data_IF_880641903049
#
_entry.id   IF_880641903049
#
_cell.length_a   1.000
_cell.length_b   1.000
_cell.length_c   1.000
_cell.angle_alpha   90.00
_cell.angle_beta   90.00
_cell.angle_gamma   90.00
#
_symmetry.space_group_name_H-M   'P 1'
#
loop_
_entity.id
_entity.type
_entity.pdbx_description
1 polymer ?
#
# COMPACT_ATOMS: atom_id res chain seq x y z
N UNK A 1 7.05 11.07 21.11
CA UNK A 1 7.26 11.41 22.68
C UNK A 1 8.24 10.26 22.98
N UNK A 2 7.69 8.92 22.48
CA UNK A 2 9.32 7.70 22.77
C UNK A 2 10.46 8.11 22.33
N UNK A 3 10.31 8.48 21.33
CA UNK A 3 12.03 8.93 20.41
C UNK A 3 12.49 10.02 21.32
N UNK A 4 11.51 10.99 21.85
CA UNK A 4 12.12 12.01 22.62
C UNK A 4 12.66 12.04 24.18
N UNK A 5 12.05 10.45 24.75
CA UNK A 5 12.28 9.73 26.10
C UNK A 5 11.23 10.56 27.18
N UNK A 6 9.98 11.29 26.75
CA UNK A 6 9.27 11.97 27.14
C UNK A 6 8.28 11.10 27.70
N UNK A 7 8.07 9.56 27.99
CA UNK A 7 7.58 8.55 28.70
C UNK A 7 6.29 8.86 29.20
N UNK A 8 6.24 10.03 30.50
CA UNK A 8 5.08 10.72 31.50
C UNK A 8 3.90 11.30 29.66
N UNK A 9 4.21 11.91 29.20
CA UNK A 9 3.91 12.32 28.38
C UNK A 9 2.88 11.62 27.30
N UNK A 10 4.13 10.55 26.56
CA UNK A 10 3.55 9.23 25.70
C UNK A 10 2.41 8.57 26.67
N UNK A 11 2.60 8.25 27.96
CA UNK A 11 1.57 7.34 28.71
C UNK A 11 0.26 8.57 28.87
N UNK A 12 0.49 9.26 28.70
CA UNK A 12 -0.92 10.49 28.92
C UNK A 12 -1.86 10.21 27.71
N UNK A 13 -1.16 10.79 26.42
CA UNK A 13 -1.37 10.44 25.40
C UNK A 13 -2.24 8.88 24.99
N UNK A 14 -1.89 7.82 25.32
CA UNK A 14 -2.16 6.39 25.16
C UNK A 14 -2.91 6.99 26.03
N UNK A 15 -3.39 7.27 27.05
CA UNK A 15 -4.60 7.40 27.74
C UNK A 15 -5.78 8.10 27.37
N UNK A 16 -5.54 9.18 26.52
CA UNK A 16 -6.75 9.72 26.03
C UNK A 16 -7.03 8.60 24.79
N UNK A 17 -5.86 8.37 24.03
CA UNK A 17 -6.31 7.44 22.64
C UNK A 17 -7.44 6.10 22.91
N UNK A 18 -6.77 5.78 24.11
CA UNK A 18 -7.89 4.56 24.19
C UNK A 18 -9.22 4.79 24.76
N UNK A 19 -10.58 4.22 24.10
CA UNK A 19 -11.65 4.26 24.43
C UNK A 19 -11.33 3.36 25.90
N UNK A 20 -12.45 3.81 26.82
CA UNK A 20 -13.05 3.10 28.01
C UNK A 20 -13.13 0.95 27.74
N UNK A 21 -13.82 0.99 26.64
CA UNK A 21 -13.68 -0.45 26.25
C UNK A 21 -13.03 -1.02 26.03
N UNK A 22 -11.61 -1.10 25.87
CA UNK A 22 -10.88 -1.52 24.57
C UNK A 22 -10.06 -2.92 26.12
N UNK A 23 -10.33 -2.75 27.21
CA UNK A 23 -9.36 -3.44 28.43
C UNK A 23 -8.07 -3.49 28.65
N UNK A 24 -7.57 -2.91 27.62
CA UNK A 24 -5.89 -2.89 27.68
C UNK A 24 -5.05 -1.79 28.20
N UNK A 25 -4.16 -2.92 28.93
CA UNK A 25 -3.15 -1.84 30.03
C UNK A 25 -2.33 -1.16 29.16
N UNK A 26 -2.65 0.13 29.68
CA UNK A 26 -1.81 1.20 29.01
C UNK A 26 -0.39 1.21 28.95
N UNK A 27 0.00 0.77 30.47
CA UNK A 27 1.52 0.20 30.91
C UNK A 27 2.19 -0.23 30.06
N UNK A 28 1.14 -1.96 29.86
CA UNK A 28 1.38 -2.84 28.97
C UNK A 28 2.09 -2.46 27.19
N UNK A 29 0.98 -1.83 26.94
CA UNK A 29 1.00 -1.38 25.54
C UNK A 29 2.38 -0.37 25.41
N UNK A 30 2.31 0.65 26.19
CA UNK A 30 4.07 1.41 26.32
C UNK A 30 5.02 0.98 26.62
N UNK A 31 5.36 -0.01 27.44
CA UNK A 31 6.52 -0.80 27.25
C UNK A 31 6.76 -1.80 25.86
N UNK A 32 5.74 -2.21 25.01
CA UNK A 32 5.91 -2.50 23.98
C UNK A 32 6.45 -1.91 22.95
N UNK A 33 5.50 -0.50 22.85
CA UNK A 33 5.90 0.76 22.07
C UNK A 33 7.64 1.11 22.65
N UNK A 34 8.15 1.49 23.62
CA UNK A 34 9.68 1.66 24.17
C UNK A 34 9.96 0.47 23.38
N UNK A 35 10.20 -0.84 23.60
CA UNK A 35 10.73 -2.25 22.86
C UNK A 35 11.12 -1.47 21.93
N UNK A 36 9.88 -1.36 21.27
CA UNK A 36 9.98 -1.42 19.76
C UNK A 36 10.42 -0.05 19.03
N UNK A 37 10.62 0.65 19.74
CA UNK A 37 11.17 1.93 19.74
C UNK A 37 13.23 1.61 20.07
N UNK A 38 13.11 1.22 20.73
CA UNK A 38 14.71 0.84 20.80
C UNK A 38 15.02 -0.63 20.13
N UNK A 39 14.61 -1.55 19.93
CA UNK A 39 14.51 -2.19 18.76
C UNK A 39 14.80 -1.46 17.44
N UNK A 40 14.15 -0.48 16.80
CA UNK A 40 14.79 0.31 15.55
C UNK A 40 15.31 1.06 16.09
N UNK A 41 15.73 1.62 17.18
CA UNK A 41 17.28 2.71 16.87
C UNK A 41 18.15 1.68 16.63
N UNK A 42 18.31 0.10 17.73
CA UNK A 42 19.49 -0.58 17.27
C UNK A 42 19.37 -0.82 15.51
N UNK A 43 18.44 -1.59 15.16
CA UNK A 43 18.51 -1.85 13.67
C UNK A 43 19.21 -0.61 12.63
N UNK A 44 18.58 0.51 13.19
CA UNK A 44 18.69 2.03 12.44
C UNK A 44 20.20 2.49 12.68
N UNK A 45 20.87 1.86 13.35
CA UNK A 45 22.27 2.58 13.23
C UNK A 45 23.29 1.83 12.25
N UNK A 46 23.44 3.02 11.33
CA UNK A 46 24.67 2.05 10.75
C UNK A 46 23.90 2.05 9.56
N UNK A 47 22.50 2.03 8.79
CA UNK A 47 21.79 1.56 7.56
C UNK A 47 22.53 2.95 6.88
N UNK A 48 22.84 2.33 5.31
CA UNK A 48 22.89 3.15 4.34
C UNK A 48 22.02 3.45 3.52
N UNK A 49 21.98 3.98 2.50
CA UNK A 49 20.97 4.01 0.81
C UNK A 49 21.81 3.04 0.16
N UNK A 50 22.93 2.94 0.48
CA UNK A 50 23.12 1.41 -0.51
C UNK A 50 22.27 -0.20 0.01
N UNK A 51 22.05 0.19 1.22
CA UNK A 51 21.19 -0.79 1.72
C UNK A 51 20.34 -1.44 0.68
N UNK A 52 19.58 -0.43 0.59
CA UNK A 52 18.59 -0.06 -0.32
C UNK A 52 18.82 -0.78 -1.51
N UNK A 53 19.72 -1.22 -2.43
CA UNK A 53 20.52 -1.67 -3.22
C UNK A 53 20.77 -3.25 -3.70
N UNK A 54 20.80 -3.45 -2.48
CA UNK A 54 21.74 -4.84 -1.76
C UNK A 54 20.35 -6.18 -1.83
N UNK A 55 20.48 -7.03 -2.21
CA UNK A 55 20.47 -8.27 -1.78
C UNK A 55 18.91 -8.28 -2.39
N UNK A 56 17.82 -8.43 -1.31
CA UNK A 56 16.33 -8.53 -1.69
C UNK A 56 15.51 -7.26 -1.25
N UNK A 57 16.30 -6.07 -0.89
CA UNK A 57 15.91 -5.14 -0.90
C UNK A 57 15.98 -4.23 -2.30
N UNK A 58 16.83 -4.59 -2.73
CA UNK A 58 17.10 -4.07 -4.38
C UNK A 58 15.25 -4.12 -5.14
N UNK A 59 15.06 -5.45 -4.83
CA UNK A 59 13.69 -5.65 -5.21
C UNK A 59 12.20 -4.55 -4.62
N UNK A 60 12.19 -4.53 -3.47
CA UNK A 60 11.12 -3.60 -2.18
C UNK A 60 11.62 -2.29 -2.78
N UNK A 61 12.59 -1.61 -2.97
CA UNK A 61 13.06 -0.40 -3.55
C UNK A 61 12.67 -0.39 -5.26
N UNK A 62 12.84 -1.55 -6.22
CA UNK A 62 12.51 -1.12 -7.51
C UNK A 62 11.33 -1.24 -7.53
N UNK A 63 10.17 -1.87 -6.97
CA UNK A 63 8.61 -1.83 -6.65
C UNK A 63 8.14 -0.18 -6.13
N UNK A 64 8.93 0.16 -4.84
CA UNK A 64 8.19 1.54 -4.55
C UNK A 64 8.92 2.44 -6.02
N UNK A 65 9.67 2.73 -6.16
CA UNK A 65 10.61 3.22 -7.36
C UNK A 65 9.47 3.61 -8.19
N UNK A 66 9.11 2.50 -8.76
CA UNK A 66 8.49 2.13 -10.12
C UNK A 66 7.13 2.29 -9.73
N UNK A 67 6.61 2.07 -8.66
CA UNK A 67 5.10 2.18 -8.64
C UNK A 67 4.84 3.89 -8.28
N UNK A 68 5.72 4.11 -7.47
CA UNK A 68 5.79 5.95 -7.86
C UNK A 68 5.64 6.41 -8.83
N UNK A 69 6.55 6.25 -9.73
CA UNK A 69 7.30 6.48 -11.21
C UNK A 69 6.34 6.41 -11.54
N UNK A 70 5.50 5.28 -12.00
CA UNK A 70 3.81 5.47 -12.88
C UNK A 70 3.36 6.17 -12.77
N UNK A 71 2.80 6.49 -11.75
CA UNK A 71 2.00 7.87 -11.80
C UNK A 71 2.51 9.17 -12.81
N UNK A 72 3.22 9.40 -13.17
CA UNK A 72 4.12 9.58 -14.22
C UNK A 72 3.93 10.03 -15.55
N UNK A 73 4.68 8.11 -15.48
CA UNK A 73 4.41 7.31 -16.68
C UNK A 73 3.22 7.20 -16.93
N UNK A 74 2.16 7.18 -16.41
CA UNK A 74 0.89 7.01 -16.64
C UNK A 74 0.29 8.07 -17.13
N UNK A 75 1.06 9.25 -17.86
CA UNK A 75 0.27 10.61 -18.31
C UNK A 75 0.03 11.25 -17.40
N UNK A 76 0.54 11.41 -16.16
CA UNK A 76 0.24 12.52 -14.86
C UNK A 76 0.50 13.83 -15.83
N UNK A 77 1.38 14.41 -16.30
CA UNK A 77 2.51 15.65 -17.16
C UNK A 77 1.13 16.03 -18.13
N UNK A 78 1.04 15.29 -18.87
CA UNK A 78 -0.72 15.51 -19.78
C UNK A 78 -1.74 15.94 -19.06
N UNK A 79 -1.96 15.48 -18.25
CA UNK A 79 -3.57 15.95 -17.69
C UNK A 79 -3.33 17.01 -16.85
N UNK A 80 -2.11 17.31 -15.91
CA UNK A 80 -2.00 18.50 -15.49
C UNK A 80 -1.62 19.45 -16.44
N UNK A 81 -1.51 19.61 -17.45
CA UNK A 81 -1.09 20.58 -18.95
C UNK A 81 -2.77 20.09 -19.86
N UNK A 82 -3.68 19.75 -19.11
CA UNK A 82 -4.66 19.62 -19.80
C UNK A 82 -5.45 20.92 -20.33
N UNK A 83 -5.48 22.14 -19.70
CA UNK A 83 -5.81 23.74 -20.03
C UNK A 83 -5.37 23.67 -21.38
N UNK A 84 -4.24 23.40 -21.13
CA UNK A 84 -3.22 23.76 -22.70
C UNK A 84 -3.68 23.04 -23.63
N UNK A 85 -3.75 21.62 -23.55
CA UNK A 85 -3.80 20.34 -25.01
C UNK A 85 -5.73 21.19 -24.93
N UNK A 86 -6.72 21.41 -24.30
CA UNK A 86 -7.82 21.84 -24.47
C UNK A 86 -8.11 23.17 -25.72
N UNK A 87 -7.00 24.18 -24.99
CA UNK A 87 -7.19 25.57 -26.02
C UNK A 87 -6.19 24.88 -27.51
N UNK A 88 -5.21 23.42 -27.65
CA UNK A 88 -5.02 23.59 -28.50
C UNK A 88 -5.83 22.71 -29.62
N UNK A 89 -6.96 21.98 -28.96
CA UNK A 89 -7.57 21.28 -29.96
C UNK A 89 -9.24 22.19 -30.16
N UNK A 90 -9.20 23.47 -29.78
CA UNK A 90 -9.92 24.60 -30.42
C UNK A 90 -10.87 24.66 -29.16
N UNK A 91 -10.83 24.35 -28.15
CA UNK A 91 -11.88 25.07 -26.94
C UNK A 91 -11.57 26.31 -26.64
N UNK A 92 -12.80 27.02 -26.45
CA UNK A 92 -12.73 28.61 -25.36
C UNK A 92 -12.24 28.82 -24.33
N UNK A 93 -11.68 29.55 -23.98
CA UNK A 93 -11.02 30.19 -22.67
C UNK A 93 -12.39 29.65 -21.66
N UNK A 94 -12.96 30.23 -21.60
CA UNK A 94 -14.07 29.63 -20.62
C UNK A 94 -14.44 28.75 -20.60
N UNK A 95 -15.05 27.77 -21.35
CA UNK A 95 -14.75 26.03 -21.90
C UNK A 95 -13.71 25.66 -20.99
N UNK A 96 -12.67 25.68 -21.35
CA UNK A 96 -11.44 25.30 -20.71
C UNK A 96 -11.18 25.41 -19.32
N UNK A 97 -11.51 26.35 -18.70
CA UNK A 97 -11.92 27.22 -17.29
C UNK A 97 -12.06 25.54 -16.37
N UNK A 98 -13.99 25.77 -17.17
CA UNK A 98 -14.87 25.31 -16.61
C UNK A 98 -14.60 23.43 -16.87
N UNK A 99 -13.78 23.20 -17.42
CA UNK A 99 -13.63 21.88 -17.60
C UNK A 99 -12.24 21.33 -17.03
N UNK A 100 -11.38 22.48 -16.27
CA UNK A 100 -10.17 22.28 -15.17
C UNK A 100 -11.15 21.99 -13.95
N UNK A 101 -12.36 23.03 -13.77
CA UNK A 101 -12.67 22.94 -12.20
C UNK A 101 -13.45 21.57 -12.82
N UNK A 102 -14.53 21.15 -12.94
CA UNK A 102 -14.99 19.62 -13.36
C UNK A 102 -13.79 18.77 -12.91
N UNK A 103 -12.11 18.51 -13.61
CA UNK A 103 -11.53 17.86 -13.72
C UNK A 103 -10.90 17.54 -12.34
N UNK A 104 -10.88 18.36 -11.52
CA UNK A 104 -10.66 18.78 -9.95
C UNK A 104 -11.54 18.08 -8.95
N UNK A 105 -12.95 18.50 -9.44
CA UNK A 105 -13.80 18.00 -9.18
C UNK A 105 -13.59 16.63 -9.23
N UNK A 106 -13.93 16.00 -10.31
CA UNK A 106 -13.86 14.22 -10.57
C UNK A 106 -12.43 13.67 -9.84
N UNK A 107 -11.43 14.19 -9.66
CA UNK A 107 -10.40 14.03 -9.26
C UNK A 107 -10.53 13.67 -7.30
N UNK A 108 -11.35 14.80 -6.86
CA UNK A 108 -11.46 14.81 -5.25
C UNK A 108 -12.82 13.36 -5.53
N UNK A 109 -13.87 13.45 -6.44
CA UNK A 109 -14.42 12.05 -5.66
C UNK A 109 -13.89 11.13 -6.38
N UNK A 110 -13.02 11.10 -7.07
CA UNK A 110 -12.41 9.72 -7.55
C UNK A 110 -11.16 8.88 -6.24
N UNK A 111 -10.37 9.95 -5.62
CA UNK A 111 -10.40 9.83 -3.86
C UNK A 111 -11.22 9.17 -2.97
N UNK A 112 -12.14 9.93 -3.04
CA UNK A 112 -13.23 9.51 -2.38
C UNK A 112 -13.80 8.13 -2.41
N UNK A 113 -14.48 7.60 -3.83
CA UNK A 113 -14.38 6.11 -3.87
C UNK A 113 -13.37 5.22 -4.08
N UNK A 114 -12.00 5.73 -4.30
CA UNK A 114 -11.25 5.19 -4.15
C UNK A 114 -11.09 4.48 -2.33
N UNK A 115 -11.29 5.48 -1.60
CA UNK A 115 -10.89 5.09 -0.31
C UNK A 115 -12.37 4.30 0.89
N UNK A 116 -13.39 4.69 -0.28
CA UNK A 116 -14.42 4.04 0.61
C UNK A 116 -15.17 2.81 -0.10
N UNK A 117 -14.62 2.32 -1.20
CA UNK A 117 -14.70 1.72 -2.26
C UNK A 117 -13.84 0.44 -2.73
N UNK A 118 -12.81 1.15 -3.35
CA UNK A 118 -11.96 0.10 -3.87
C UNK A 118 -10.64 -0.12 -2.71
N UNK A 119 -10.38 0.49 -2.33
CA UNK A 119 -9.57 -0.01 -0.88
C UNK A 119 -9.89 -0.85 -0.32
N UNK A 120 -11.33 -1.16 0.55
CA UNK A 120 -11.60 -2.18 1.41
C UNK A 120 -12.14 -3.35 0.57
N UNK A 121 -12.35 -2.93 -0.07
CA UNK A 121 -12.92 -4.65 -1.11
C UNK A 121 -11.73 -5.37 -2.30
N UNK A 122 -11.41 -4.38 -2.87
CA UNK A 122 -10.08 -4.93 -3.34
C UNK A 122 -8.70 -4.98 -2.82
N UNK A 123 -8.08 -5.52 -4.24
CA UNK A 123 -6.38 -5.72 -3.67
C UNK A 123 -5.88 -4.78 -4.01
N UNK A 124 -4.99 -4.14 -3.71
CA UNK A 124 -3.94 -3.23 -4.34
C UNK A 124 -3.33 -3.32 -5.24
N UNK A 125 -2.95 -4.62 -5.80
CA UNK A 125 -2.35 -5.06 -6.95
C UNK A 125 -3.47 -4.99 -8.14
N UNK A 126 -4.52 -5.35 -7.78
CA UNK A 126 -5.98 -5.48 -8.62
C UNK A 126 -6.32 -4.23 -9.13
N UNK A 127 -6.22 -3.14 -8.23
CA UNK A 127 -6.69 -1.60 -8.24
C UNK A 127 -5.91 -1.11 -8.99
N UNK A 128 -3.95 -1.71 -9.19
CA UNK A 128 -3.34 -1.07 -9.58
C UNK A 128 -3.35 -1.32 -10.82
N UNK A 129 -3.56 -2.55 -11.43
CA UNK A 129 -3.55 -2.70 -12.90
C UNK A 129 -4.93 -2.48 -13.42
N UNK A 130 -6.09 -2.56 -13.19
CA UNK A 130 -7.04 -2.51 -13.79
C UNK A 130 -6.96 -0.77 -14.00
N UNK A 131 -6.66 0.08 -12.95
CA UNK A 131 -6.25 1.37 -13.37
C UNK A 131 -5.33 1.75 -14.45
N UNK A 132 -4.12 0.94 -14.16
CA UNK A 132 -3.31 1.20 -15.36
C UNK A 132 -3.48 0.67 -16.92
N UNK A 133 -4.31 -0.45 -16.68
CA UNK A 133 -4.79 -0.68 -17.95
C UNK A 133 -5.90 0.37 -18.70
N UNK A 134 -7.06 0.53 -17.99
CA UNK A 134 -8.03 1.72 -18.27
C UNK A 134 -7.11 2.78 -18.78
N UNK A 135 -6.49 3.84 -17.87
CA UNK A 135 -5.74 4.47 -18.80
C UNK A 135 -4.86 4.40 -19.82
N UNK A 136 -4.25 3.50 -19.80
CA UNK A 136 -3.43 2.91 -21.32
C UNK A 136 -4.79 3.19 -22.45
N UNK A 137 -5.87 2.56 -22.32
CA UNK A 137 -6.80 2.49 -23.53
C UNK A 137 -7.32 3.80 -23.15
N UNK A 138 -7.50 4.56 -22.45
CA UNK A 138 -8.16 5.89 -22.30
C UNK A 138 -7.50 6.96 -23.39
N UNK A 139 -5.99 6.76 -22.85
CA UNK A 139 -5.18 7.32 -23.76
C UNK A 139 -4.59 7.18 -25.03
N UNK A 140 -4.55 5.66 -25.41
CA UNK A 140 -4.72 5.29 -26.84
C UNK A 140 -5.69 5.60 -27.61
N UNK A 141 -7.04 6.09 -27.01
CA UNK A 141 -8.37 6.41 -27.48
C UNK A 141 -8.00 8.02 -27.94
N UNK A 142 -7.34 8.64 -26.80
CA UNK A 142 -7.18 10.14 -27.50
C UNK A 142 -6.20 10.65 -28.40
N UNK A 143 -5.43 9.73 -28.59
CA UNK A 143 -4.79 9.32 -29.48
C UNK A 143 -5.08 9.23 -30.75
N UNK A 144 -6.12 8.13 -31.24
CA UNK A 144 -6.45 7.69 -32.21
C UNK A 144 -7.80 8.72 -32.55
N UNK A 145 -8.43 9.22 -31.59
CA UNK A 145 -9.63 10.85 -31.73
C UNK A 145 -9.02 12.02 -32.40
N UNK A 146 -7.10 12.09 -32.05
CA UNK A 146 -6.65 12.92 -32.99
C UNK A 146 -6.49 12.82 -34.63
N UNK A 147 -7.05 11.63 -35.22
CA UNK A 147 -7.32 11.82 -36.61
C UNK A 147 -8.43 12.72 -37.63
N UNK A 148 -9.17 12.94 -36.37
CA UNK A 148 -10.21 12.94 -36.78
C UNK A 148 -10.44 14.91 -36.37
N UNK A 149 -9.60 15.55 -36.11
CA UNK A 149 -9.67 16.93 -35.06
C UNK A 149 -10.17 17.82 -35.99
N UNK A 150 -10.64 17.62 -37.07
CA UNK A 150 -11.72 18.63 -38.33
C UNK A 150 -13.13 19.31 -37.64
N UNK A 151 -13.71 17.85 -36.61
CA UNK A 151 -15.02 18.57 -36.01
C UNK A 151 -14.70 18.17 -34.32
N UNK A 152 -15.57 19.56 -34.23
CA UNK A 152 -15.90 19.80 -32.60
C UNK A 152 -16.16 19.03 -31.93
N UNK A 153 -16.96 18.02 -32.26
CA UNK A 153 -17.60 17.66 -31.68
C UNK A 153 -16.46 16.24 -31.36
N UNK A 154 -15.38 16.08 -31.99
CA UNK A 154 -13.83 14.82 -31.44
C UNK A 154 -13.48 15.87 -30.33
N UNK A 155 -13.19 17.23 -30.37
CA UNK A 155 -12.75 18.06 -29.26
C UNK A 155 -13.50 17.68 -28.32
N UNK A 156 -14.45 17.71 -27.92
CA UNK A 156 -15.09 18.08 -26.87
C UNK A 156 -15.09 16.78 -26.28
N UNK A 157 -14.72 15.44 -26.80
CA UNK A 157 -14.93 13.93 -26.94
C UNK A 157 -13.30 13.63 -26.22
N UNK A 158 -12.44 14.11 -26.77
CA UNK A 158 -11.11 14.00 -26.57
C UNK A 158 -11.23 15.09 -25.01
N UNK A 159 -11.80 15.96 -24.43
CA UNK A 159 -11.87 15.99 -23.61
C UNK A 159 -12.61 15.84 -22.28
N UNK A 160 -13.39 15.30 -22.58
CA UNK A 160 -14.20 13.94 -21.93
C UNK A 160 -13.35 13.04 -21.50
N UNK A 161 -13.00 12.32 -22.31
CA UNK A 161 -11.66 11.19 -21.98
C UNK A 161 -10.82 11.54 -21.17
N UNK A 162 -10.13 12.77 -21.29
CA UNK A 162 -9.44 13.66 -20.46
C UNK A 162 -9.89 13.41 -18.96
N UNK A 163 -11.20 13.88 -18.57
CA UNK A 163 -11.27 14.24 -17.41
C UNK A 163 -12.11 12.24 -16.95
N UNK A 164 -12.30 11.53 -17.62
CA UNK A 164 -12.89 9.97 -17.41
C UNK A 164 -11.38 9.42 -16.91
N UNK A 165 -10.05 9.96 -17.64
CA UNK A 165 -8.34 9.89 -17.48
C UNK A 165 -8.23 10.10 -15.84
N UNK A 166 -8.78 11.47 -15.78
CA UNK A 166 -8.51 11.76 -14.27
C UNK A 166 -9.07 11.37 -13.25
N UNK A 167 -10.57 11.16 -13.34
CA UNK A 167 -11.06 10.38 -12.18
C UNK A 167 -10.39 9.00 -12.07
N UNK A 168 -10.05 8.00 -13.18
CA UNK A 168 -9.34 6.52 -13.23
C UNK A 168 -8.19 6.93 -12.59
N UNK A 169 -7.30 7.85 -12.95
CA UNK A 169 -6.05 7.91 -12.12
C UNK A 169 -6.08 7.91 -10.87
N UNK A 170 -7.01 9.33 -10.41
CA UNK A 170 -7.67 8.65 -8.82
C UNK A 170 -7.88 8.32 -8.46
N UNK A 171 -8.80 7.27 -8.89
CA UNK A 171 -9.52 5.98 -8.37
C UNK A 171 -8.41 4.98 -8.00
N UNK A 172 -7.17 5.22 -8.89
CA UNK A 172 -6.51 3.74 -9.02
C UNK A 172 -4.85 4.31 -8.72
N UNK A 173 -4.26 4.57 -9.55
CA UNK A 173 -2.50 4.71 -9.42
C UNK A 173 -2.09 5.68 -8.92
N UNK A 174 -2.72 6.81 -8.64
CA UNK A 174 -2.46 8.08 -7.95
C UNK A 174 -2.81 8.09 -6.41
N UNK A 175 -3.62 6.83 -5.92
CA UNK A 175 -3.21 7.04 -4.48
C UNK A 175 -2.65 5.82 -4.34
N UNK A 176 -2.72 4.74 -5.09
CA UNK A 176 -1.68 3.55 -4.86
C UNK A 176 -0.36 3.90 -4.88
N UNK A 177 0.33 4.90 -5.86
CA UNK A 177 1.61 5.14 -5.89
C UNK A 177 2.05 5.83 -4.51
N UNK A 178 1.40 6.33 -3.51
CA UNK A 178 1.65 6.52 -2.04
C UNK A 178 1.82 5.58 -1.56
N UNK A 179 0.68 4.47 -1.62
CA UNK A 179 0.77 3.66 -0.62
C UNK A 179 1.50 2.37 -0.54
N UNK A 180 1.57 1.92 -1.82
CA UNK A 180 2.72 1.06 -2.56
C UNK A 180 4.39 1.38 -1.72
N UNK A 181 5.07 2.42 -1.66
CA UNK A 181 6.33 2.93 -1.32
C UNK A 181 5.84 2.50 0.03
N UNK A 182 5.07 2.40 1.00
CA UNK A 182 4.99 2.75 2.36
C UNK A 182 4.65 1.33 3.03
N UNK A 183 3.85 0.41 2.12
CA UNK A 183 3.50 -0.64 2.28
C UNK A 183 4.79 -1.95 2.50
N UNK A 184 5.43 -1.53 1.29
CA UNK A 184 6.51 -2.82 0.87
C UNK A 184 7.85 -2.39 1.06
N UNK A 185 8.17 -1.34 1.42
CA UNK A 185 9.56 -0.73 2.54
C UNK A 185 9.72 -1.81 3.68
N UNK A 186 11.01 -2.32 3.85
CA UNK A 186 11.33 -3.20 4.76
C UNK A 186 10.85 -2.16 6.44
N UNK A 187 10.69 -2.74 7.28
CA UNK A 187 10.74 -2.21 8.74
C UNK A 187 12.38 -1.07 8.69
N UNK A 188 13.18 -1.81 8.44
CA UNK A 188 14.89 -1.16 9.14
C UNK A 188 14.56 -0.17 7.43
N UNK A 189 14.52 -0.16 6.62
CA UNK A 189 14.62 0.67 5.24
C UNK A 189 13.77 1.89 4.72
N UNK A 190 12.53 1.32 5.26
CA UNK A 190 11.27 2.22 4.78
C UNK A 190 11.44 3.55 4.66
N UNK A 191 12.20 4.78 5.40
CA UNK A 191 12.24 5.93 5.13
C UNK A 191 13.04 6.26 3.56
N UNK A 192 13.94 5.37 3.77
CA UNK A 192 15.18 5.51 2.77
C UNK A 192 14.52 5.19 1.31
N UNK A 193 13.59 4.31 1.47
CA UNK A 193 13.23 3.38 0.20
C UNK A 193 11.90 4.32 -0.28
N UNK A 194 11.18 4.81 0.75
CA UNK A 194 10.20 5.92 0.22
C UNK A 194 10.74 6.92 -0.17
N UNK A 195 11.76 8.08 0.14
CA UNK A 195 12.55 8.90 -0.06
C UNK A 195 13.63 8.50 -1.64
N UNK A 196 13.62 7.38 -1.94
CA UNK A 196 14.50 7.09 -3.11
C UNK A 196 12.95 6.77 -4.14
N UNK A 197 12.00 6.07 -3.91
CA UNK A 197 10.96 6.12 -4.55
C UNK A 197 10.09 7.89 -5.32
N UNK A 198 10.21 8.57 -3.80
CA UNK A 198 10.10 10.13 -4.16
C UNK A 198 10.70 10.31 -5.13
N UNK A 199 12.08 10.07 -4.66
CA UNK A 199 13.12 10.82 -5.95
C UNK A 199 12.73 10.74 -7.08
N UNK A 200 12.87 9.03 -7.57
CA UNK A 200 12.17 8.19 -8.74
C UNK A 200 10.87 9.07 -9.67
N UNK A 201 10.11 9.35 -8.46
CA UNK A 201 9.00 10.25 -9.10
C UNK A 201 9.70 11.56 -9.52
N UNK A 202 10.31 12.23 -8.98
CA UNK A 202 10.59 13.79 -9.44
C UNK A 202 11.40 13.48 -10.61
N UNK A 203 12.37 12.55 -11.02
CA UNK A 203 13.51 12.33 -11.90
C UNK A 203 12.02 12.35 -12.90
N UNK A 204 11.61 11.50 -13.02
CA UNK A 204 10.57 11.17 -14.20
C UNK A 204 9.58 12.38 -14.37
N UNK A 205 8.96 13.08 -13.54
CA UNK A 205 8.37 14.37 -13.98
C UNK A 205 8.81 15.48 -14.37
N UNK A 206 10.49 15.57 -14.05
CA UNK A 206 11.26 16.58 -14.67
C UNK A 206 11.30 16.76 -16.07
N UNK A 207 11.65 15.10 -16.61
CA UNK A 207 11.88 14.60 -17.56
C UNK A 207 10.61 14.75 -18.69
N UNK A 208 9.64 14.29 -17.53
CA UNK A 208 7.95 14.43 -18.93
C UNK A 208 7.96 16.07 -18.90
N UNK A 209 7.79 16.64 -17.74
CA UNK A 209 7.81 17.83 -17.95
C UNK A 209 8.24 18.91 -18.90
N UNK A 210 9.50 18.76 -19.33
CA UNK A 210 9.93 19.08 -20.25
C UNK A 210 10.15 18.87 -21.62
N UNK A 211 9.41 17.32 -21.77
CA UNK A 211 9.19 16.77 -22.86
C UNK A 211 8.02 17.32 -23.48
N UNK A 212 7.08 17.62 -22.72
CA UNK A 212 5.62 17.89 -22.64
C UNK A 212 5.37 19.66 -23.65
N UNK A 213 5.89 20.15 -23.75
CA UNK A 213 5.97 21.28 -24.17
C UNK A 213 5.97 21.21 -25.77
N UNK A 214 7.64 20.46 -25.78
CA UNK A 214 7.90 20.08 -27.20
C UNK A 214 6.89 19.45 -28.04
N UNK A 215 6.03 18.29 -27.31
CA UNK A 215 4.94 17.61 -28.14
C UNK A 215 3.83 18.06 -28.18
N UNK A 216 3.36 19.53 -27.27
CA UNK A 216 2.30 20.37 -27.72
C UNK A 216 2.62 21.12 -28.13
N UNK A 217 3.54 21.99 -28.31
CA UNK A 217 3.84 23.42 -29.14
C UNK A 217 3.78 23.24 -30.49
N UNK A 218 2.80 24.23 -31.25
CA UNK A 218 2.28 24.63 -32.33
C UNK A 218 3.83 24.43 -33.30
N UNK A 219 4.83 25.52 -32.59
CA UNK A 219 6.09 25.25 -33.49
C UNK A 219 6.79 24.37 -33.35
N UNK A 220 6.84 23.24 -32.49
CA UNK A 220 7.59 22.48 -32.15
C UNK A 220 7.60 21.29 -33.27
N UNK A 221 6.74 19.72 -32.32
CA UNK A 221 6.41 18.58 -32.79
C UNK A 221 4.61 18.74 -33.66
N UNK A 222 4.14 19.39 -32.58
CA UNK A 222 2.61 20.19 -32.74
C UNK A 222 1.62 18.63 -32.65
N UNK A 223 1.89 17.64 -32.28
CA UNK A 223 1.45 16.23 -32.12
C UNK A 223 0.27 16.31 -31.29
N UNK A 224 -0.43 17.36 -30.69
CA UNK A 224 -1.64 17.38 -30.02
C UNK A 224 -2.43 16.38 -28.96
N UNK A 225 -3.40 15.82 -29.67
CA UNK A 225 -3.81 14.54 -29.17
C UNK A 225 -3.11 13.13 -29.44
N UNK A 226 -2.02 13.22 -30.36
CA UNK A 226 -0.81 12.41 -30.74
C UNK A 226 -0.25 12.07 -29.90
N UNK A 227 0.65 12.82 -28.40
CA UNK A 227 0.77 13.02 -27.30
C UNK A 227 -0.06 11.71 -26.32
N UNK A 228 -1.50 11.30 -26.37
CA UNK A 228 -1.75 9.95 -26.03
C UNK A 228 -1.36 8.88 -26.25
N UNK A 229 -0.92 8.73 -27.73
CA UNK A 229 0.20 7.31 -27.85
C UNK A 229 1.45 7.29 -27.12
N UNK A 230 2.34 8.58 -26.78
CA UNK A 230 3.54 8.37 -26.20
C UNK A 230 3.11 7.93 -24.89
N UNK A 231 2.09 8.20 -24.02
CA UNK A 231 2.07 8.20 -22.98
C UNK A 231 0.88 7.10 -22.41
N UNK A 232 0.32 6.76 -23.71
CA UNK A 232 -0.66 5.35 -23.55
C UNK A 232 0.59 4.29 -23.50
N UNK A 233 1.89 4.65 -24.30
CA UNK A 233 2.80 3.42 -24.32
C UNK A 233 3.67 3.10 -23.05
N UNK A 234 3.55 4.54 -22.46
CA UNK A 234 4.69 4.29 -21.13
C UNK A 234 3.65 3.66 -20.45
N UNK A 235 2.07 4.40 -20.00
CA UNK A 235 1.23 3.33 -19.12
C UNK A 235 1.07 1.56 -19.56
N UNK A 236 1.43 1.52 -20.55
CA UNK A 236 1.18 0.29 -20.87
C UNK A 236 2.57 -0.83 -20.09
N UNK A 237 3.63 -0.40 -20.69
CA UNK A 237 4.77 -0.83 -19.64
C UNK A 237 4.82 -0.79 -18.82
N UNK A 238 4.78 0.12 -18.02
CA UNK A 238 4.43 0.27 -16.53
C UNK A 238 3.10 -1.07 -16.01
N UNK A 239 2.21 -1.03 -16.92
CA UNK A 239 0.78 -1.89 -16.72
C UNK A 239 1.58 -3.74 -16.85
N UNK A 240 2.44 -3.62 -17.54
CA UNK A 240 2.91 -5.15 -18.21
C UNK A 240 4.27 -4.80 -16.96
N UNK A 241 5.02 -4.34 -16.39
CA UNK A 241 5.68 -4.26 -15.39
C UNK A 241 5.05 -4.58 -13.56
N UNK A 242 4.19 -3.62 -13.82
CA UNK A 242 3.09 -4.16 -12.28
C UNK A 242 2.48 -5.66 -12.32
N UNK A 243 2.15 -6.18 -13.72
CA UNK A 243 1.62 -7.28 -13.89
C UNK A 243 2.43 -8.44 -13.46
N UNK A 244 3.81 -8.31 -13.30
CA UNK A 244 4.93 -9.50 -13.35
C UNK A 244 5.40 -9.01 -12.00
N UNK A 245 5.65 -8.18 -11.63
CA UNK A 245 6.65 -7.38 -10.25
C UNK A 245 5.98 -6.95 -9.47
N UNK A 246 4.86 -6.64 -9.52
CA UNK A 246 3.54 -5.71 -8.28
C UNK A 246 2.90 -6.63 -7.44
N UNK A 247 3.59 -6.89 -5.76
CA UNK A 247 2.79 -8.01 -4.90
C UNK A 247 1.50 -7.54 -4.78
N UNK A 248 0.44 -8.06 -3.85
CA UNK A 248 -0.45 -7.89 -3.51
C UNK A 248 0.15 -7.65 -1.80
N UNK A 249 -0.61 -6.51 -1.50
CA UNK A 249 -0.19 -6.17 0.05
C UNK A 249 -1.21 -6.06 1.00
N UNK A 250 -2.38 -6.31 0.47
CA UNK A 250 -4.00 -6.16 1.29
C UNK A 250 -3.92 -7.81 2.31
N UNK A 251 -4.37 -6.91 3.46
CA UNK A 251 -4.38 -7.96 4.86
C UNK A 251 -3.22 -8.60 5.56
N UNK A 252 -1.73 -8.23 4.81
CA UNK A 252 -0.23 -8.53 5.65
C UNK A 252 -0.15 -7.60 6.26
N UNK A 253 0.66 -8.06 7.08
CA UNK A 253 2.00 -7.43 8.07
C UNK A 253 3.06 -7.28 7.64
N UNK A 254 3.71 -6.46 8.63
CA UNK A 254 4.89 -5.67 7.56
C UNK A 254 5.70 -6.55 7.67
N UNK A 255 5.74 -7.95 8.91
CA UNK A 255 6.40 -9.14 9.17
C UNK A 255 6.68 -9.97 8.48
N UNK A 256 5.43 -10.28 7.56
CA UNK A 256 4.59 -10.82 6.75
C UNK A 256 5.43 -10.44 5.12
N UNK A 257 5.47 -9.31 4.80
CA UNK A 257 5.78 -9.21 3.57
C UNK A 257 7.57 -9.41 3.98
N UNK A 258 7.95 -8.75 5.42
CA UNK A 258 9.75 -9.02 4.81
C UNK A 258 9.90 -10.24 4.72
N UNK A 259 9.27 -10.91 5.42
CA UNK A 259 9.08 -12.59 5.33
C UNK A 259 9.31 -13.37 4.07
N UNK A 260 8.45 -12.68 3.33
CA UNK A 260 7.45 -12.77 2.09
C UNK A 260 8.89 -12.49 0.68
N UNK A 261 9.16 -11.40 1.02
CA UNK A 261 10.16 -11.29 0.32
C UNK A 261 11.93 -11.41 0.21
N UNK A 262 12.09 -11.97 1.73
CA UNK A 262 13.08 -12.56 1.94
C UNK A 262 13.20 -14.12 1.54
N UNK A 263 11.96 -14.67 1.29
CA UNK A 263 11.88 -15.97 1.12
C UNK A 263 11.65 -15.80 -0.68
N UNK A 264 12.02 -14.82 -1.32
CA UNK A 264 12.11 -14.37 -2.54
C UNK A 264 10.49 -15.14 -3.20
N UNK A 265 9.59 -15.41 -2.98
CA UNK A 265 8.56 -15.78 -3.37
C UNK A 265 8.02 -14.45 -4.71
N UNK A 266 7.37 -15.62 -5.67
CA UNK A 266 7.19 -14.61 -7.16
C UNK A 266 5.69 -13.89 -6.11
N UNK A 267 5.78 -12.44 -7.00
CA UNK A 267 5.19 -11.27 -6.60
C UNK A 267 3.14 -11.76 -6.31
N UNK A 268 3.03 -12.75 -7.85
CA UNK A 268 1.42 -12.87 -8.07
C UNK A 268 0.94 -14.28 -7.03
N UNK A 269 1.91 -14.88 -6.67
CA UNK A 269 1.71 -15.82 -5.06
C UNK A 269 1.77 -14.91 -3.92
N UNK A 270 1.76 -14.01 -3.48
CA UNK A 270 2.09 -12.85 -2.25
C UNK A 270 0.33 -13.12 -1.55
N UNK A 271 -0.62 -13.28 -2.68
CA UNK A 271 -1.98 -13.53 -1.80
C UNK A 271 -2.29 -14.80 -1.60
N UNK A 272 -1.51 -15.98 -2.00
CA UNK A 272 -1.92 -17.10 -1.35
C UNK A 272 -1.14 -17.94 -0.20
N UNK A 273 0.16 -17.29 -0.49
CA UNK A 273 1.22 -17.73 0.37
C UNK A 273 1.30 -17.89 1.68
N UNK A 274 0.80 -18.44 2.79
CA UNK A 274 0.28 -18.69 3.99
C UNK A 274 1.97 -18.35 4.94
N UNK A 275 2.34 -17.52 5.07
CA UNK A 275 3.69 -17.51 6.15
C UNK A 275 3.16 -16.92 7.41
N UNK A 276 3.73 -17.52 8.32
CA UNK A 276 3.61 -17.08 9.92
C UNK A 276 4.98 -16.59 10.23
N UNK A 277 4.44 -15.29 10.65
CA UNK A 277 5.75 -14.38 10.72
C UNK A 277 6.85 -14.48 12.18
N UNK A 278 6.20 -15.50 12.97
CA UNK A 278 6.64 -15.94 13.79
C UNK A 278 6.85 -17.22 14.09
N UNK A 279 7.09 -17.98 13.15
CA UNK A 279 8.19 -19.11 13.11
C UNK A 279 9.75 -19.14 13.18
N UNK A 280 10.22 -19.92 14.00
CA UNK A 280 11.60 -19.91 14.57
C UNK A 280 12.42 -19.96 13.36
N UNK A 281 11.71 -20.96 12.67
CA UNK A 281 12.82 -21.23 11.06
C UNK A 281 12.80 -19.85 10.54
N UNK A 282 11.87 -19.27 10.56
CA UNK A 282 11.62 -18.05 9.82
C UNK A 282 12.36 -16.59 10.62
N UNK A 283 12.52 -16.42 11.25
CA UNK A 283 13.23 -15.48 12.18
C UNK A 283 14.55 -15.42 11.92
N UNK A 284 15.04 -17.03 11.97
CA UNK A 284 16.77 -17.29 12.11
C UNK A 284 16.88 -17.10 10.97
N UNK A 285 15.67 -17.51 9.58
CA UNK A 285 16.45 -17.34 8.33
C UNK A 285 16.42 -15.88 7.98
N UNK A 286 15.84 -14.80 8.34
CA UNK A 286 15.62 -13.53 8.63
C UNK A 286 16.77 -12.89 8.79
N UNK A 287 17.59 -13.55 10.08
CA UNK A 287 18.20 -13.26 10.95
C UNK A 287 19.79 -13.16 10.12
N UNK A 288 19.96 -15.18 9.42
CA UNK A 288 21.00 -15.10 8.58
C UNK A 288 21.21 -14.22 7.45
N UNK A 289 20.01 -13.24 6.81
CA UNK A 289 19.74 -12.91 5.79
C UNK A 289 20.40 -11.42 5.94
N UNK A 290 20.41 -11.05 6.85
CA UNK A 290 20.32 -9.88 7.24
C UNK A 290 21.93 -9.60 8.13
N UNK A 291 22.33 -10.45 7.65
CA UNK A 291 24.31 -10.78 8.38
C UNK A 291 24.07 -10.26 9.95
N UNK A 292 23.03 -10.53 10.49
CA UNK A 292 23.26 -10.35 12.45
C UNK A 292 24.07 -10.87 13.09
N UNK A 293 24.61 -12.23 12.61
CA UNK A 293 25.74 -12.65 12.52
C UNK A 293 27.24 -11.53 12.84
N UNK A 294 27.31 -11.23 11.86
CA UNK A 294 28.67 -9.95 12.09
C UNK A 294 28.20 -8.81 12.94
N UNK A 295 26.80 -8.61 13.72
CA UNK A 295 26.39 -7.74 15.15
C UNK A 295 27.33 -8.50 15.90
N UNK A 296 27.04 -9.52 16.02
CA UNK A 296 27.10 -10.24 17.48
C UNK A 296 28.31 -10.41 17.64
N UNK A 297 29.82 -10.27 16.77
CA UNK A 297 30.60 -10.57 17.05
C UNK A 297 31.37 -9.00 18.04
N UNK A 298 30.89 -8.01 17.71
CA UNK A 298 31.09 -6.18 18.03
C UNK A 298 29.96 -5.76 19.39
N UNK A 299 29.34 -6.66 19.74
CA UNK A 299 28.71 -6.29 21.05
C UNK A 299 29.18 -7.14 22.27
N UNK A 300 29.28 -6.57 23.23
CA UNK A 300 29.84 -6.63 24.52
C UNK A 300 28.51 -7.85 24.73
N UNK A 301 28.81 -8.87 25.46
CA UNK A 301 27.89 -10.18 26.12
C UNK A 301 26.71 -9.78 26.94
N UNK A 302 25.40 -9.17 26.39
CA UNK A 302 24.68 -8.17 26.92
C UNK A 302 22.92 -9.36 26.81
N UNK A 303 23.36 -10.39 25.89
CA UNK A 303 21.80 -11.46 25.33
C UNK A 303 21.95 -12.83 25.58
N UNK A 304 22.03 -12.81 26.79
CA UNK A 304 21.63 -14.37 27.49
C UNK A 304 19.67 -14.64 27.91
N UNK A 305 19.26 -13.59 27.94
CA UNK A 305 17.60 -13.23 28.57
C UNK A 305 16.69 -13.85 27.72
N UNK A 306 16.70 -12.98 26.36
CA UNK A 306 15.18 -13.58 25.36
C UNK A 306 14.97 -14.78 25.04
N UNK A 307 15.68 -15.51 24.76
CA UNK A 307 15.59 -16.67 24.25
C UNK A 307 14.44 -17.68 25.62
N UNK A 308 15.02 -17.97 26.68
CA UNK A 308 14.15 -18.07 28.22
C UNK A 308 12.43 -17.83 28.09
N UNK A 309 12.24 -16.09 27.69
CA UNK A 309 11.19 -15.34 27.68
C UNK A 309 10.22 -15.64 26.80
N UNK A 310 10.77 -15.46 25.69
CA UNK A 310 9.50 -16.07 24.71
C UNK A 310 8.41 -17.51 24.79
N UNK A 311 9.72 -18.74 24.81
CA UNK A 311 9.07 -20.10 25.54
C UNK A 311 8.50 -20.26 26.66
N UNK A 312 8.76 -19.29 27.64
CA UNK A 312 7.59 -19.46 28.99
C UNK A 312 6.40 -18.63 28.62
N UNK A 313 6.35 -17.78 27.70
CA UNK A 313 5.44 -17.28 27.18
C UNK A 313 4.44 -17.87 25.97
N UNK A 314 5.16 -18.59 25.17
CA UNK A 314 4.47 -19.44 24.42
C UNK A 314 3.51 -20.65 25.11
N UNK A 315 3.97 -21.43 26.24
CA UNK A 315 3.60 -22.17 27.23
C UNK A 315 2.34 -21.54 27.46
N UNK A 316 2.52 -20.70 28.28
CA UNK A 316 1.53 -19.97 29.13
C UNK A 316 0.45 -19.80 28.47
N UNK A 317 0.53 -19.01 27.19
CA UNK A 317 -0.93 -18.84 25.85
C UNK A 317 -1.34 -19.85 25.34
N UNK A 318 -0.62 -21.08 25.37
CA UNK A 318 -1.18 -22.58 24.70
C UNK A 318 -2.01 -22.95 26.30
N UNK A 319 -1.73 -22.60 27.35
CA UNK A 319 -2.55 -22.96 28.62
C UNK A 319 -3.40 -22.77 28.88
N UNK A 320 -3.12 -21.31 28.05
CA UNK A 320 -4.72 -20.42 28.49
C UNK A 320 -5.67 -20.58 27.70
N UNK A 321 -5.29 -20.69 26.39
CA UNK A 321 -5.99 -21.63 25.31
C UNK A 321 -6.66 -22.46 25.45
N UNK A 322 -6.04 -23.73 26.06
CA UNK A 322 -6.50 -25.19 26.58
C UNK A 322 -7.35 -24.86 27.41
N UNK A 323 -7.59 -24.00 28.63
CA UNK A 323 -8.21 -23.52 29.22
C UNK A 323 -9.22 -23.22 28.99
N UNK A 324 -9.11 -21.92 28.32
CA UNK A 324 -10.76 -21.25 27.23
C UNK A 324 -11.12 -22.47 26.42
N UNK A 325 -10.87 -23.44 25.99
CA UNK A 325 -11.49 -24.36 25.29
C UNK A 325 -11.74 -25.13 26.80
N UNK A 326 -11.74 -26.01 27.47
CA UNK A 326 -11.90 -26.47 28.39
C UNK A 326 -13.01 -25.56 28.99
N UNK A 327 -13.33 -24.74 29.66
CA UNK A 327 -14.33 -24.08 29.97
C UNK A 327 -15.74 -23.89 29.04
N UNK A 328 -15.38 -23.48 27.79
CA UNK A 328 -15.82 -23.31 26.25
C UNK A 328 -16.64 -24.92 26.05
N UNK A 329 -16.27 -26.32 26.29
CA UNK A 329 -16.61 -27.27 25.97
C UNK A 329 -17.77 -27.87 27.30
N UNK A 330 -17.32 -27.23 28.83
CA UNK A 330 -18.54 -27.34 29.70
C UNK A 330 -19.06 -26.43 29.92
N UNK A 331 -19.28 -25.31 29.51
CA UNK A 331 -20.52 -24.66 29.33
C UNK A 331 -21.02 -25.22 27.59
N UNK A 332 -21.13 -25.24 26.81
CA UNK A 332 -21.68 -26.25 26.47
C UNK A 332 -22.42 -27.64 26.27
N UNK A 333 -21.77 -28.28 27.31
CA UNK A 333 -22.33 -29.60 27.82
C UNK A 333 -23.67 -29.76 29.06
N UNK A 334 -23.58 -28.08 29.98
CA UNK A 334 -24.38 -27.80 31.02
C UNK A 334 -25.35 -27.38 29.80
N UNK A 335 -25.05 -26.41 29.35
CA UNK A 335 -26.26 -26.10 28.36
C UNK A 335 -27.33 -27.18 27.46
N UNK A 336 -26.90 -28.23 26.95
CA UNK A 336 -27.11 -29.59 26.90
C UNK A 336 -27.93 -30.43 27.74
N UNK A 337 -27.35 -30.43 28.79
CA UNK A 337 -28.26 -31.03 29.85
C UNK A 337 -29.53 -30.19 31.02
N UNK A 338 -29.52 -28.75 30.49
CA UNK A 338 -30.90 -27.84 31.40
C UNK A 338 -32.07 -28.08 29.82
N UNK A 339 -31.00 -28.34 28.52
CA UNK A 339 -32.52 -28.01 27.63
C UNK A 339 -32.91 -29.61 27.50
N UNK A 340 -32.41 -30.80 27.68
CA UNK A 340 -32.76 -32.05 28.48
C UNK A 340 -34.24 -32.19 29.42
N UNK A 341 -33.74 -31.55 30.40
CA UNK A 341 -34.46 -31.56 31.63
C UNK A 341 -35.75 -30.76 31.73
N UNK A 342 -35.53 -29.46 30.88
CA UNK A 342 -36.82 -28.81 30.03
C UNK A 342 -37.52 -29.56 29.16
N UNK A 343 -37.48 -30.42 28.66
CA UNK A 343 -37.98 -31.25 27.41
C UNK A 343 -38.96 -32.50 28.29
N UNK A 344 -37.93 -33.07 28.68
CA UNK A 344 -38.70 -34.35 29.95
C UNK A 344 -39.90 -33.41 30.79
N UNK A 345 -39.46 -32.16 31.57
CA UNK A 345 -40.91 -31.37 32.46
C UNK A 345 -42.09 -31.35 31.68
N UNK A 346 -41.34 -30.44 29.67
CA UNK A 346 -42.79 -30.21 28.97
C UNK A 346 -43.60 -31.95 28.48
N UNK A 347 -42.75 -33.01 28.86
CA UNK A 347 -43.67 -34.02 28.24
C UNK A 347 -44.61 -34.55 29.76
N UNK A 348 -44.21 -34.15 30.73
CA UNK A 348 -45.27 -34.87 31.91
C UNK A 348 -46.34 -34.14 32.46
N UNK A 349 -46.45 -32.51 31.57
CA UNK A 349 -47.76 -31.65 32.07
C UNK A 349 -48.53 -31.97 30.96
N UNK A 350 -48.85 -33.08 29.64
CA UNK A 350 -49.06 -33.30 28.75
C UNK A 350 -50.09 -34.17 28.88
N UNK A 351 -50.24 -35.25 30.23
CA UNK A 351 -51.30 -36.34 30.53
C UNK A 351 -51.87 -35.96 31.54
N UNK A 352 -52.98 -34.95 31.60
CA UNK A 352 -54.48 -34.79 32.74
C UNK A 352 -54.96 -33.98 31.50
#
# INVERSE_FOLDING_TARGET
>A
MVRQKRLKDAERSLRRLQSASAGIDVKQTLASIVHTNHLEEELSIGTSYWDCFTGFELRRTEIACVSFAGQVLSGLSFAYNASYFFEQVGLDAETTYSLNILGTTLAFVGTLVNWFYFMPYMGRRNIYLLGAFVMAIELFLIGALNVWTHHKFIAVTQAALTLVWTFTYQCSVGQLGWSYPAEVGSTRLRQKTVCLARNAYYVCAVISGSMLPFFLNPEALNLRGYTGFIWGTTALLTWIWAYFRLPETRGRTYEELDVLFAKGVPARRFATTNVDAFDEITTTALAQRYHVDDLDERRPKLVPRLTGTIAERTGRDQAYSSKRNSVEIAGSSARRRSSSIESDRAGLLGRE
#
